data_IF_460312776627
#
_entry.id   IF_460312776627
#
_cell.length_a   1.000
_cell.length_b   1.000
_cell.length_c   1.000
_cell.angle_alpha   90.00
_cell.angle_beta   90.00
_cell.angle_gamma   90.00
#
_symmetry.space_group_name_H-M   'P 1'
#
loop_
_entity.id
_entity.type
_entity.pdbx_description
1 polymer ?
#
# COMPACT_ATOMS: atom_id res chain seq x y z
N UNK A 1 39.81 -19.03 -21.55
CA UNK A 1 38.86 -18.20 -21.92
C UNK A 1 38.05 -18.22 -20.64
N UNK A 2 37.73 -17.85 -19.61
CA UNK A 2 36.94 -17.87 -18.59
C UNK A 2 35.41 -17.25 -18.94
N UNK A 3 34.48 -18.23 -19.17
CA UNK A 3 32.96 -17.82 -19.23
C UNK A 3 32.82 -16.74 -17.66
N UNK A 4 32.33 -15.82 -18.34
CA UNK A 4 31.48 -14.99 -17.11
C UNK A 4 30.53 -15.37 -16.79
N UNK A 5 30.20 -16.59 -15.73
CA UNK A 5 29.05 -16.24 -15.79
C UNK A 5 28.19 -15.14 -15.54
N UNK A 6 26.88 -15.30 -16.33
CA UNK A 6 25.85 -14.10 -15.87
C UNK A 6 25.53 -14.64 -14.64
N UNK A 7 25.72 -14.14 -13.28
CA UNK A 7 24.97 -13.89 -12.21
C UNK A 7 24.29 -13.69 -12.24
N UNK A 8 22.68 -14.32 -12.32
CA UNK A 8 21.26 -13.63 -12.59
C UNK A 8 21.23 -12.71 -11.04
N UNK A 9 20.77 -12.07 -11.35
CA UNK A 9 20.59 -11.61 -9.74
C UNK A 9 19.12 -12.36 -9.29
N UNK A 10 18.96 -12.68 -8.24
CA UNK A 10 18.12 -13.69 -7.80
C UNK A 10 17.03 -12.68 -7.01
N UNK A 11 17.31 -10.87 -7.03
CA UNK A 11 15.61 -9.99 -6.97
C UNK A 11 15.14 -9.87 -8.69
N UNK A 12 15.83 -10.56 -9.64
CA UNK A 12 14.88 -10.28 -10.69
C UNK A 12 14.16 -11.39 -11.21
N UNK A 13 13.75 -12.65 -10.65
CA UNK A 13 12.88 -13.66 -10.54
C UNK A 13 11.61 -13.34 -10.50
N UNK A 14 10.52 -13.64 -11.10
CA UNK A 14 9.13 -14.25 -11.08
C UNK A 14 9.24 -14.80 -10.18
N UNK A 15 8.62 -14.15 -9.20
CA UNK A 15 8.04 -15.52 -7.89
C UNK A 15 6.46 -15.81 -7.56
N UNK A 16 5.56 -14.77 -8.07
CA UNK A 16 4.27 -14.59 -7.95
C UNK A 16 3.76 -13.26 -8.46
N UNK A 17 2.45 -13.31 -8.09
CA UNK A 17 1.59 -12.29 -8.95
C UNK A 17 2.07 -11.02 -8.43
N UNK A 18 3.02 -10.42 -7.42
CA UNK A 18 2.78 -9.19 -6.52
C UNK A 18 4.22 -8.43 -7.38
N UNK A 19 5.00 -9.22 -8.02
CA UNK A 19 6.40 -9.23 -9.23
C UNK A 19 6.12 -9.28 -10.58
N UNK A 20 4.65 -9.07 -11.62
CA UNK A 20 4.26 -9.83 -12.52
C UNK A 20 4.64 -8.24 -13.27
N UNK A 21 3.60 -7.27 -12.84
CA UNK A 21 3.93 -6.14 -13.78
C UNK A 21 5.37 -5.50 -13.75
N UNK A 22 6.59 -5.77 -12.92
CA UNK A 22 7.86 -5.43 -13.03
C UNK A 22 8.26 -6.15 -14.05
N UNK A 23 8.18 -7.64 -13.85
CA UNK A 23 9.23 -8.47 -13.95
C UNK A 23 8.67 -8.70 -15.58
N UNK A 24 7.02 -8.76 -15.67
CA UNK A 24 6.93 -8.58 -17.32
C UNK A 24 7.23 -7.45 -18.21
N UNK A 25 7.32 -6.48 -17.84
CA UNK A 25 8.42 -5.01 -18.73
C UNK A 25 9.49 -5.61 -18.77
N UNK A 26 10.32 -5.89 -17.91
CA UNK A 26 11.51 -6.10 -17.54
C UNK A 26 11.91 -7.14 -18.90
N UNK A 27 11.44 -8.16 -18.53
CA UNK A 27 11.50 -9.23 -19.62
C UNK A 27 11.27 -8.86 -21.66
N UNK A 28 10.50 -7.81 -21.48
CA UNK A 28 9.53 -7.31 -22.45
C UNK A 28 11.02 -6.48 -23.20
N UNK A 29 10.94 -5.81 -22.11
CA UNK A 29 12.54 -5.01 -22.60
C UNK A 29 13.39 -5.80 -23.48
N UNK A 30 14.02 -6.63 -22.37
CA UNK A 30 15.52 -7.66 -22.65
C UNK A 30 14.73 -8.69 -24.24
N UNK A 31 13.85 -9.30 -24.14
CA UNK A 31 13.34 -9.83 -25.70
C UNK A 31 13.30 -8.88 -26.80
N UNK A 32 12.97 -7.66 -26.52
CA UNK A 32 13.39 -6.51 -27.92
C UNK A 32 14.88 -6.41 -27.84
N UNK A 33 15.21 -6.16 -26.68
CA UNK A 33 16.86 -5.75 -27.34
C UNK A 33 17.78 -7.23 -27.66
N UNK A 34 16.43 -8.31 -27.84
CA UNK A 34 17.64 -9.46 -28.06
C UNK A 34 16.60 -9.76 -29.70
N UNK A 35 15.84 -9.15 -30.44
CA UNK A 35 15.09 -9.89 -31.34
C UNK A 35 14.34 -10.73 -31.34
N UNK A 36 13.89 -11.07 -29.94
CA UNK A 36 13.35 -12.10 -29.82
C UNK A 36 11.51 -11.66 -29.63
N UNK A 37 11.22 -10.98 -29.43
CA UNK A 37 10.00 -10.42 -29.02
C UNK A 37 8.50 -11.22 -30.20
N UNK A 38 9.10 -10.99 -31.50
CA UNK A 38 7.72 -11.21 -32.39
C UNK A 38 8.06 -13.16 -32.46
N UNK A 39 9.25 -13.48 -31.56
CA UNK A 39 8.71 -15.42 -31.43
C UNK A 39 8.09 -15.61 -30.43
N UNK A 40 8.02 -14.56 -29.16
CA UNK A 40 7.18 -14.97 -27.55
C UNK A 40 5.66 -14.28 -27.66
N UNK A 41 5.44 -12.93 -28.85
CA UNK A 41 3.82 -12.85 -28.93
C UNK A 41 3.34 -13.43 -30.20
N UNK A 42 3.83 -14.25 -31.05
CA UNK A 42 3.66 -15.13 -31.71
C UNK A 42 3.39 -14.62 -33.74
N UNK A 43 3.87 -13.51 -33.38
CA UNK A 43 4.38 -12.71 -34.84
C UNK A 43 4.72 -13.55 -35.65
N UNK A 44 5.89 -14.01 -35.05
CA UNK A 44 6.89 -14.81 -36.04
C UNK A 44 6.64 -15.89 -35.78
N UNK A 45 5.46 -16.97 -36.59
CA UNK A 45 5.21 -18.28 -36.99
C UNK A 45 6.20 -19.08 -37.28
N UNK A 46 6.62 -20.39 -36.70
CA UNK A 46 7.62 -21.58 -37.85
C UNK A 46 7.11 -21.31 -39.32
N UNK A 47 8.19 -21.32 -39.63
CA UNK A 47 8.23 -21.09 -41.60
C UNK A 47 7.94 -22.51 -41.87
N UNK A 48 7.84 -22.82 -42.97
CA UNK A 48 7.66 -24.30 -43.75
C UNK A 48 8.69 -24.86 -44.35
N UNK A 49 9.48 -24.01 -44.52
CA UNK A 49 10.67 -24.62 -44.78
C UNK A 49 11.74 -24.80 -43.64
N UNK A 50 12.49 -26.42 -43.93
CA UNK A 50 13.55 -27.07 -43.32
C UNK A 50 14.70 -25.88 -42.78
N UNK A 51 14.82 -25.36 -43.86
CA UNK A 51 15.88 -23.98 -43.92
C UNK A 51 16.13 -23.32 -42.65
N UNK A 52 14.91 -22.61 -42.77
CA UNK A 52 14.38 -21.64 -42.03
C UNK A 52 13.53 -21.88 -40.91
N UNK A 53 13.32 -23.32 -40.37
CA UNK A 53 12.28 -23.77 -39.55
C UNK A 53 14.04 -23.73 -38.42
N UNK A 54 14.69 -24.19 -38.79
CA UNK A 54 16.06 -24.40 -38.15
C UNK A 54 16.45 -23.21 -37.27
N UNK A 55 16.37 -22.12 -37.87
CA UNK A 55 17.01 -20.55 -37.45
C UNK A 55 16.04 -20.14 -36.55
N UNK A 56 13.92 -20.41 -36.91
CA UNK A 56 13.45 -20.11 -35.95
C UNK A 56 13.74 -20.78 -34.49
N UNK A 57 13.70 -22.13 -34.58
CA UNK A 57 13.94 -23.10 -33.63
C UNK A 57 15.55 -22.57 -32.55
N UNK A 58 16.34 -22.21 -33.03
CA UNK A 58 17.06 -21.80 -32.33
C UNK A 58 16.67 -19.99 -31.97
N UNK A 59 16.05 -19.38 -32.72
CA UNK A 59 15.71 -18.06 -31.61
C UNK A 59 14.24 -18.82 -30.80
N UNK A 60 13.98 -19.86 -30.74
CA UNK A 60 12.54 -19.88 -29.99
C UNK A 60 13.49 -20.81 -29.00
N UNK A 61 14.54 -21.29 -29.22
CA UNK A 61 15.53 -22.19 -27.45
C UNK A 61 16.02 -20.73 -27.42
N UNK A 62 16.37 -20.00 -27.59
CA UNK A 62 17.17 -18.72 -26.79
C UNK A 62 15.88 -17.82 -26.42
N UNK A 63 14.87 -17.51 -26.29
CA UNK A 63 13.87 -16.60 -26.60
C UNK A 63 13.36 -17.52 -24.65
N UNK A 64 12.99 -19.07 -25.24
CA UNK A 64 12.65 -19.93 -23.90
C UNK A 64 13.72 -19.53 -22.88
N UNK A 65 15.23 -19.95 -23.20
CA UNK A 65 16.22 -19.61 -22.23
C UNK A 65 16.26 -18.27 -21.12
N UNK A 66 15.78 -17.27 -21.87
CA UNK A 66 15.76 -15.88 -21.48
C UNK A 66 14.46 -15.96 -20.67
N UNK A 67 13.71 -16.60 -20.54
CA UNK A 67 12.42 -16.68 -19.97
C UNK A 67 12.59 -17.74 -18.75
N UNK A 68 13.14 -18.47 -18.81
CA UNK A 68 13.16 -19.68 -17.90
C UNK A 68 14.24 -19.26 -16.72
N UNK A 69 15.30 -18.62 -17.26
CA UNK A 69 16.08 -18.48 -16.37
C UNK A 69 15.74 -17.20 -15.41
N UNK A 70 14.63 -16.46 -15.59
CA UNK A 70 13.99 -15.25 -15.36
C UNK A 70 12.55 -15.65 -14.13
N UNK A 71 12.63 -17.07 -14.31
CA UNK A 71 11.53 -17.66 -13.41
C UNK A 71 11.63 -18.33 -12.36
N UNK A 72 11.30 -18.21 -11.10
CA UNK A 72 11.95 -18.51 -10.07
C UNK A 72 11.37 -20.59 -9.72
N UNK A 73 11.98 -21.15 -9.19
CA UNK A 73 11.69 -22.29 -9.65
C UNK A 73 10.63 -22.69 -8.95
N UNK A 74 9.65 -22.25 -8.25
CA UNK A 74 8.47 -22.26 -7.73
C UNK A 74 7.17 -22.56 -8.49
N UNK A 75 7.42 -21.84 -10.03
CA UNK A 75 6.43 -21.46 -11.37
C UNK A 75 7.29 -22.26 -12.29
N UNK A 76 8.30 -22.84 -12.62
CA UNK A 76 8.62 -24.11 -13.52
C UNK A 76 7.14 -24.94 -13.53
N UNK A 77 7.47 -25.47 -12.66
CA UNK A 77 6.54 -26.92 -12.60
C UNK A 77 4.85 -26.45 -13.50
N UNK A 78 4.57 -24.67 -13.71
CA UNK A 78 3.07 -24.26 -14.29
C UNK A 78 3.46 -23.86 -15.59
N UNK A 79 4.73 -24.29 -16.05
CA UNK A 79 5.15 -24.20 -17.63
C UNK A 79 6.07 -24.88 -18.17
N UNK A 80 6.56 -26.22 -17.30
CA UNK A 80 7.38 -27.27 -17.57
C UNK A 80 6.07 -28.36 -19.10
N UNK A 81 5.36 -28.14 -19.60
CA UNK A 81 4.27 -28.92 -20.52
C UNK A 81 4.28 -27.62 -21.61
N UNK A 82 5.04 -26.46 -21.47
CA UNK A 82 4.97 -25.75 -22.59
C UNK A 82 6.32 -26.20 -23.86
N UNK A 83 6.00 -26.03 -24.95
CA UNK A 83 6.70 -26.14 -26.03
C UNK A 83 7.61 -25.54 -26.65
N UNK A 84 7.18 -24.45 -26.86
CA UNK A 84 7.55 -23.01 -27.57
C UNK A 84 7.46 -21.69 -26.79
N UNK A 85 8.13 -20.95 -26.60
CA UNK A 85 8.62 -19.75 -25.62
C UNK A 85 7.52 -18.34 -25.68
N UNK A 86 6.70 -18.87 -26.97
CA UNK A 86 5.37 -18.27 -26.99
C UNK A 86 4.22 -18.99 -25.87
N UNK A 87 3.86 -19.88 -25.78
CA UNK A 87 3.47 -21.14 -24.97
C UNK A 87 3.83 -20.55 -23.46
N UNK A 88 4.94 -20.74 -23.35
CA UNK A 88 5.53 -20.36 -22.16
C UNK A 88 5.21 -18.76 -21.82
N UNK A 89 4.85 -17.90 -22.86
CA UNK A 89 4.50 -16.52 -22.61
C UNK A 89 3.28 -15.99 -22.03
N UNK A 90 2.76 -17.17 -23.27
CA UNK A 90 0.75 -16.59 -22.92
C UNK A 90 0.44 -17.41 -21.61
N UNK A 91 1.15 -19.10 -21.30
CA UNK A 91 0.54 -19.18 -19.83
C UNK A 91 1.15 -18.42 -18.79
N UNK A 92 2.22 -17.76 -18.92
CA UNK A 92 2.56 -17.03 -17.83
C UNK A 92 1.69 -15.51 -17.77
N UNK A 93 1.02 -15.08 -19.11
CA UNK A 93 0.29 -13.75 -19.03
C UNK A 93 -1.03 -14.18 -18.40
N UNK A 94 -1.72 -15.66 -19.26
CA UNK A 94 -2.84 -16.00 -18.51
C UNK A 94 -3.17 -16.63 -16.96
N UNK A 95 -1.66 -16.60 -16.32
CA UNK A 95 -1.45 -17.09 -14.75
C UNK A 95 -1.44 -15.73 -13.92
N UNK A 96 -1.01 -14.85 -14.63
CA UNK A 96 -0.39 -13.19 -13.84
C UNK A 96 -0.99 -12.73 -14.36
N UNK A 97 -1.20 -12.28 -15.19
CA UNK A 97 -1.61 -10.87 -15.91
C UNK A 97 -3.07 -10.65 -15.17
N UNK A 98 -4.21 -11.21 -15.28
CA UNK A 98 -5.46 -11.03 -14.13
C UNK A 98 -4.89 -11.00 -12.78
N UNK A 99 -4.04 -11.48 -12.12
CA UNK A 99 -4.07 -12.14 -10.70
C UNK A 99 -3.38 -10.44 -10.46
N UNK A 100 -2.34 -10.08 -11.64
CA UNK A 100 -1.67 -8.76 -10.53
C UNK A 100 -2.53 -7.74 -11.03
N UNK A 101 -3.52 -7.65 -12.06
CA UNK A 101 -4.64 -6.37 -12.28
C UNK A 101 -5.54 -6.64 -10.80
N UNK A 102 -6.05 -7.64 -10.48
CA UNK A 102 -7.02 -7.78 -8.98
C UNK A 102 -5.78 -7.39 -8.17
N UNK A 103 -4.84 -7.88 -7.86
CA UNK A 103 -4.07 -7.40 -7.13
C UNK A 103 -3.85 -5.87 -6.74
N UNK A 104 -3.54 -5.31 -7.62
CA UNK A 104 -3.99 -3.50 -8.18
C UNK A 104 -5.28 -3.43 -7.50
N UNK A 105 -6.02 -3.46 -8.36
CA UNK A 105 -7.44 -3.30 -8.02
C UNK A 105 -8.15 -3.57 -6.70
N UNK A 106 -7.50 -4.43 -5.48
CA UNK A 106 -7.77 -4.64 -4.34
C UNK A 106 -7.13 -3.97 -3.32
N UNK A 107 -5.72 -3.30 -4.04
CA UNK A 107 -4.64 -2.10 -3.16
C UNK A 107 -5.46 -0.83 -3.43
N UNK A 108 -5.75 -0.70 -4.09
CA UNK A 108 -6.69 0.91 -4.76
C UNK A 108 -7.71 0.76 -3.89
N UNK A 109 -8.24 -0.33 -3.88
CA UNK A 109 -9.83 -0.06 -2.94
C UNK A 109 -9.97 0.08 -1.25
N UNK A 110 -8.34 -0.83 -1.17
CA UNK A 110 -7.78 -0.17 0.52
C UNK A 110 -7.62 1.00 0.62
N UNK A 111 -6.33 1.63 -0.39
CA UNK A 111 -6.28 2.94 -0.35
C UNK A 111 -7.37 3.77 -0.38
N UNK A 112 -8.41 3.89 -1.38
CA UNK A 112 -9.47 4.97 -1.42
C UNK A 112 -10.64 4.54 -0.33
N UNK A 113 -10.28 3.46 0.27
CA UNK A 113 -11.42 3.08 1.50
C UNK A 113 -10.57 3.45 2.65
N UNK A 114 -8.78 3.81 2.83
CA UNK A 114 -8.61 4.09 3.93
C UNK A 114 -9.33 5.59 4.58
N UNK A 115 -9.18 5.07 6.04
CA UNK A 115 -9.46 6.66 6.87
C UNK A 115 -9.02 6.37 8.10
N UNK A 116 -9.18 7.48 8.62
CA UNK A 116 -8.53 7.28 10.29
C UNK A 116 -9.76 6.92 11.12
N UNK A 117 -9.18 6.08 12.36
CA UNK A 117 -10.24 5.33 13.05
C UNK A 117 -9.86 6.22 14.58
N UNK A 118 -11.41 6.22 15.20
CA UNK A 118 -11.22 6.71 16.38
C UNK A 118 -10.34 6.07 17.15
N UNK A 119 -10.32 5.08 17.08
CA UNK A 119 -8.85 4.09 18.09
C UNK A 119 -8.01 3.86 18.11
N UNK A 120 -7.64 4.48 16.81
CA UNK A 120 -6.59 4.28 16.03
C UNK A 120 -5.55 5.47 16.23
N UNK A 121 -4.04 5.26 16.95
CA UNK A 121 -3.28 6.56 16.88
C UNK A 121 -2.74 7.17 15.24
N UNK A 122 -2.12 8.30 15.47
CA UNK A 122 -2.13 8.77 14.50
C UNK A 122 -0.77 8.03 13.48
N UNK A 123 0.41 7.47 14.32
CA UNK A 123 1.40 6.45 13.68
C UNK A 123 1.11 5.31 13.58
N UNK A 124 -0.04 4.85 13.74
CA UNK A 124 -0.80 3.54 13.16
C UNK A 124 -1.54 3.59 12.41
N UNK A 125 -1.82 4.56 12.38
CA UNK A 125 -2.85 4.81 10.74
C UNK A 125 -2.01 5.36 9.57
N UNK A 126 -0.95 6.34 9.91
CA UNK A 126 0.17 6.12 8.77
C UNK A 126 1.32 5.44 8.64
N UNK A 127 1.07 4.26 9.24
CA UNK A 127 1.87 3.26 8.88
C UNK A 127 1.05 2.29 8.57
N UNK A 128 -0.02 2.15 8.82
CA UNK A 128 -0.52 1.40 7.41
C UNK A 128 -1.01 1.73 6.14
N UNK A 129 -1.30 3.84 6.26
CA UNK A 129 -1.49 4.22 4.85
C UNK A 129 0.21 3.85 4.31
N UNK A 130 1.18 4.13 5.20
CA UNK A 130 2.92 3.95 4.01
C UNK A 130 3.22 2.32 3.67
N UNK A 131 2.03 1.31 4.55
CA UNK A 131 2.24 -0.05 3.99
C UNK A 131 1.73 -0.25 2.56
N UNK A 132 0.19 -0.06 2.55
CA UNK A 132 -0.37 0.49 0.98
C UNK A 132 0.15 1.06 0.16
N UNK A 133 0.98 2.24 0.46
CA UNK A 133 1.96 2.82 -0.77
C UNK A 133 2.71 1.96 -1.28
N UNK A 134 3.37 1.72 -0.11
CA UNK A 134 4.48 0.57 -0.35
C UNK A 134 4.57 -0.04 -1.55
N UNK A 135 3.21 -0.97 -1.43
CA UNK A 135 2.70 -2.34 -2.37
C UNK A 135 2.38 -1.84 -3.24
N UNK A 136 1.95 -0.37 -3.23
CA UNK A 136 1.19 0.09 -4.73
C UNK A 136 2.42 0.19 -5.98
N UNK A 137 3.43 1.03 -4.99
CA UNK A 137 4.33 1.31 -5.59
C UNK A 137 5.39 0.23 -5.99
N UNK A 138 5.26 -0.82 -5.53
CA UNK A 138 6.08 -1.94 -5.61
C UNK A 138 5.93 -2.55 -6.73
N UNK A 139 4.49 -2.64 -7.10
CA UNK A 139 3.34 -3.19 -8.47
C UNK A 139 3.24 -2.42 -9.57
N UNK A 140 4.11 -0.70 -9.28
CA UNK A 140 4.42 0.11 -10.38
C UNK A 140 2.84 0.66 -11.15
N UNK A 141 1.99 0.52 -9.72
CA UNK A 141 0.55 1.58 -9.83
C UNK A 141 1.48 3.13 -8.97
N UNK A 142 0.67 4.04 -10.30
CA UNK A 142 1.39 5.31 -9.98
C UNK A 142 0.35 6.16 -9.39
N UNK A 143 1.06 6.56 -8.08
CA UNK A 143 0.76 7.02 -7.10
C UNK A 143 1.69 7.94 -6.89
N UNK A 144 0.94 9.29 -7.10
CA UNK A 144 1.79 10.70 -6.83
C UNK A 144 1.74 10.72 -5.16
N UNK A 145 2.87 11.85 -4.47
CA UNK A 145 3.13 12.25 -3.58
C UNK A 145 2.05 13.01 -3.52
N UNK A 146 1.33 13.97 -4.08
CA UNK A 146 0.59 14.85 -4.19
C UNK A 146 -0.94 14.22 -3.82
N UNK A 147 -1.44 13.16 -4.52
CA UNK A 147 -2.13 12.11 -4.23
C UNK A 147 -2.47 11.51 -2.93
N UNK A 148 -1.22 10.77 -2.24
CA UNK A 148 -0.63 10.51 -1.51
C UNK A 148 -1.07 11.43 -0.12
N UNK A 149 -1.01 12.89 -0.23
CA UNK A 149 -0.85 13.69 0.76
C UNK A 149 -2.80 14.24 0.75
N UNK A 150 -3.45 14.46 -0.40
CA UNK A 150 -4.58 14.57 -0.40
C UNK A 150 -5.22 13.23 0.25
N UNK A 151 -5.01 12.32 -0.31
CA UNK A 151 -5.84 11.20 0.42
C UNK A 151 -5.44 10.97 1.84
N UNK A 152 -4.11 11.11 2.59
CA UNK A 152 -4.24 11.70 3.66
C UNK A 152 -4.82 12.63 4.62
N UNK A 153 -4.98 13.48 3.99
CA UNK A 153 -6.01 14.60 4.61
C UNK A 153 -7.10 15.08 4.30
N UNK A 154 -7.64 14.39 4.03
CA UNK A 154 -9.11 14.14 3.27
C UNK A 154 -10.08 13.09 4.05
N UNK A 155 -8.52 12.04 4.48
CA UNK A 155 -9.23 10.92 5.45
C UNK A 155 -8.89 11.11 7.21
N UNK A 156 -8.78 12.62 7.69
CA UNK A 156 -8.73 12.38 8.96
C UNK A 156 -10.46 13.00 8.87
N UNK A 157 -10.00 12.98 10.80
CA UNK A 157 -11.96 13.35 11.37
C UNK A 157 -11.60 14.56 11.37
N UNK A 158 -13.01 15.08 11.54
CA UNK A 158 -13.38 16.55 11.82
C UNK A 158 -12.27 16.86 12.81
N UNK A 159 -12.26 16.81 13.75
CA UNK A 159 -11.04 17.00 15.17
C UNK A 159 -9.77 17.83 14.37
N UNK A 160 -9.62 17.61 13.33
CA UNK A 160 -8.34 17.43 12.31
C UNK A 160 -8.44 18.57 11.91
N UNK A 161 -9.50 19.49 11.13
CA UNK A 161 -9.92 20.23 10.32
C UNK A 161 -8.92 21.58 10.45
N UNK A 162 -8.94 21.91 11.44
CA UNK A 162 -7.80 23.18 11.73
C UNK A 162 -6.90 22.62 11.59
N UNK A 163 -6.03 21.60 11.52
CA UNK A 163 -4.83 21.22 11.26
C UNK A 163 -4.47 21.27 9.26
N UNK A 164 -5.84 20.55 9.05
CA UNK A 164 -6.44 20.43 7.23
C UNK A 164 -6.15 21.56 6.54
N UNK A 165 -6.82 22.52 7.24
CA UNK A 165 -6.40 23.99 6.46
C UNK A 165 -5.59 25.03 7.09
N UNK A 166 -4.66 24.77 7.84
CA UNK A 166 -3.41 25.12 7.92
C UNK A 166 -2.60 24.56 6.98
N UNK A 167 -2.37 23.50 6.78
CA UNK A 167 -1.24 22.52 5.85
C UNK A 167 -2.04 23.18 4.44
N UNK A 168 -3.13 23.39 4.07
CA UNK A 168 -3.22 23.86 2.92
C UNK A 168 -3.07 25.07 2.29
N UNK A 169 -2.91 25.99 3.53
CA UNK A 169 -1.86 27.45 3.73
C UNK A 169 0.06 27.10 3.00
N UNK A 170 0.21 25.85 3.48
CA UNK A 170 1.54 25.67 3.49
C UNK A 170 2.16 25.65 1.49
N UNK A 171 3.19 26.53 1.05
CA UNK A 171 3.40 26.47 -0.36
C UNK A 171 3.70 25.42 -0.64
N UNK A 172 2.86 24.82 -2.06
CA UNK A 172 3.27 23.59 -2.93
C UNK A 172 4.61 22.93 -2.81
N UNK A 173 5.63 23.65 -2.82
CA UNK A 173 7.30 23.64 -3.06
C UNK A 173 7.20 22.82 -1.28
N UNK A 174 7.13 22.76 -0.44
CA UNK A 174 6.79 22.60 0.80
C UNK A 174 5.90 21.58 1.07
N UNK A 175 5.23 20.56 0.52
CA UNK A 175 3.91 19.92 0.76
C UNK A 175 4.37 18.46 -0.06
N UNK A 176 5.76 18.01 1.73
CA UNK A 176 6.15 16.67 1.01
C UNK A 176 5.11 15.56 2.11
N UNK A 177 5.00 14.43 1.65
CA UNK A 177 4.76 13.41 2.94
C UNK A 177 5.34 13.07 3.96
N UNK A 178 6.91 13.34 3.88
CA UNK A 178 7.83 13.73 5.40
C UNK A 178 7.27 14.83 6.27
N UNK A 179 6.90 16.41 5.54
CA UNK A 179 6.60 17.58 6.25
C UNK A 179 5.62 17.33 7.03
N UNK A 180 4.41 16.13 6.70
CA UNK A 180 3.09 16.04 6.59
C UNK A 180 2.68 15.19 7.58
N UNK A 181 3.65 14.21 7.60
CA UNK A 181 3.67 12.80 8.67
C UNK A 181 4.27 13.69 10.07
N UNK A 182 5.74 14.51 9.82
CA UNK A 182 5.67 15.04 11.13
C UNK A 182 4.89 15.97 11.73
N UNK A 183 4.44 16.82 10.53
CA UNK A 183 3.13 17.54 11.51
C UNK A 183 2.07 17.11 11.98
N UNK A 184 1.64 15.60 11.44
CA UNK A 184 0.21 15.39 11.88
C UNK A 184 0.78 14.53 13.12
N UNK A 185 2.15 13.75 13.91
CA UNK A 185 2.66 13.78 14.95
C UNK A 185 2.41 14.64 16.07
N UNK A 186 3.04 15.74 15.80
CA UNK A 186 3.05 16.77 16.45
C UNK A 186 1.31 17.13 17.14
N UNK A 187 0.76 17.31 15.54
CA UNK A 187 -0.50 17.78 16.66
C UNK A 187 -1.34 16.67 16.92
N UNK A 188 -1.42 15.45 16.97
CA UNK A 188 -1.45 14.65 18.06
C UNK A 188 -1.50 14.43 19.33
N UNK A 189 0.07 14.96 19.37
CA UNK A 189 0.70 15.23 20.76
C UNK A 189 -0.32 16.38 21.35
N UNK A 190 -0.03 17.80 20.59
CA UNK A 190 -0.98 18.46 21.26
C UNK A 190 -2.36 18.41 21.48
N UNK A 191 -3.59 17.29 20.72
CA UNK A 191 -4.78 16.99 20.83
C UNK A 191 -4.67 16.69 22.39
N UNK A 192 -3.59 15.54 22.54
CA UNK A 192 -3.81 14.58 23.63
C UNK A 192 -3.39 15.47 25.14
N UNK A 193 -2.37 16.47 24.69
CA UNK A 193 -1.99 17.03 25.65
C UNK A 193 -3.38 17.66 26.62
N UNK A 194 -4.07 18.41 25.54
CA UNK A 194 -5.54 19.23 25.87
C UNK A 194 -6.33 18.51 26.19
N UNK A 195 -6.40 16.96 25.62
CA UNK A 195 -7.81 16.17 26.42
C UNK A 195 -7.08 16.50 28.14
N UNK A 196 -5.89 16.03 28.32
CA UNK A 196 -5.77 15.67 29.80
C UNK A 196 -5.86 17.13 30.62
N UNK A 197 -5.73 17.98 29.77
CA UNK A 197 -6.05 19.42 30.53
C UNK A 197 -7.38 19.32 30.77
N UNK A 198 -8.02 19.25 29.84
CA UNK A 198 -9.88 19.22 29.74
C UNK A 198 -10.38 18.39 30.98
N UNK A 199 -9.75 16.89 31.34
CA UNK A 199 -10.33 15.66 32.24
C UNK A 199 -9.41 16.31 33.23
N UNK A 200 -8.38 17.00 33.67
CA UNK A 200 -8.23 17.40 34.73
C UNK A 200 -8.89 18.71 35.61
N UNK A 201 -9.18 19.59 34.50
CA UNK A 201 -10.31 21.05 35.04
C UNK A 201 -11.89 20.22 35.07
N UNK A 202 -12.31 19.36 34.56
CA UNK A 202 -13.26 19.15 34.63
C UNK A 202 -13.41 18.34 36.31
N UNK A 203 -12.56 17.55 36.14
CA UNK A 203 -12.49 16.94 37.59
C UNK A 203 -12.29 17.82 38.56
N UNK A 204 -11.28 19.02 38.67
CA UNK A 204 -11.51 19.75 39.56
C UNK A 204 -12.54 20.69 39.83
N UNK A 205 -13.32 21.20 38.61
CA UNK A 205 -14.72 21.64 38.57
C UNK A 205 -15.71 21.37 39.35
N UNK A 206 -15.50 19.45 39.44
CA UNK A 206 -16.38 18.04 40.36
C UNK A 206 -15.79 18.47 41.81
N UNK A 207 -14.94 18.13 42.33
CA UNK A 207 -14.22 18.52 43.22
C UNK A 207 -14.82 19.98 44.12
N UNK A 208 -14.88 20.69 43.56
CA UNK A 208 -14.95 22.42 43.97
C UNK A 208 -16.45 22.63 44.11
N UNK A 209 -17.08 22.15 43.97
CA UNK A 209 -18.88 22.09 43.85
C UNK A 209 -19.00 21.79 45.61
N UNK A 210 -19.79 23.10 46.44
CA UNK A 210 -20.23 22.55 47.53
C UNK A 210 -21.58 22.33 47.40
N UNK A 211 -22.17 21.00 48.14
CA UNK A 211 -23.79 20.96 47.74
C UNK A 211 -24.65 22.11 48.03
N UNK A 212 -25.57 22.42 47.24
CA UNK A 212 -26.72 23.82 47.84
C UNK A 212 -27.63 22.94 49.17
N UNK A 213 -27.54 22.20 49.55
CA UNK A 213 -28.28 21.59 50.63
C UNK A 213 -27.29 21.21 51.80
N UNK A 214 -26.27 20.77 51.71
CA UNK A 214 -25.50 20.06 53.27
C UNK A 214 -23.95 20.79 53.02
N UNK A 215 -23.74 21.69 52.15
CA UNK A 215 -22.59 22.78 52.19
C UNK A 215 -21.30 22.12 51.95
N UNK A 216 -21.30 20.75 52.05
CA UNK A 216 -20.26 19.26 51.39
C UNK A 216 -20.05 19.32 50.06
N UNK A 217 -18.43 19.44 49.61
CA UNK A 217 -18.52 19.30 48.42
C UNK A 217 -18.05 17.65 48.13
N UNK A 218 -18.46 17.94 46.69
CA UNK A 218 -18.08 16.06 45.72
C UNK A 218 -19.16 15.42 45.90
N UNK A 219 -20.60 16.41 45.57
CA UNK A 219 -22.27 15.95 45.46
C UNK A 219 -22.99 16.66 44.85
N UNK A 220 -24.16 16.43 44.09
CA UNK A 220 -25.40 17.21 43.73
C UNK A 220 -25.81 17.19 44.79
N UNK A 221 -26.83 18.12 44.70
CA UNK A 221 -28.12 18.20 46.08
C UNK A 221 -28.98 16.56 45.66
N UNK A 222 -29.39 16.35 44.84
CA UNK A 222 -30.44 14.85 44.17
C UNK A 222 -29.37 13.42 45.00
N UNK A 223 -28.14 13.73 44.95
CA UNK A 223 -27.48 12.66 45.62
C UNK A 223 -26.78 12.84 46.98
N UNK A 224 -27.67 13.92 47.99
CA UNK A 224 -27.21 14.51 48.67
C UNK A 224 -27.95 14.01 50.19
N UNK A 225 -26.75 12.75 50.61
CA UNK A 225 -27.81 12.09 51.89
C UNK A 225 -28.63 12.72 53.12
N UNK A 226 -28.99 14.01 53.13
CA UNK A 226 -29.70 14.61 53.84
C UNK A 226 -31.03 15.22 53.06
N UNK A 227 -31.45 14.56 51.38
CA UNK A 227 -32.13 14.69 50.85
C UNK A 227 -33.48 13.29 51.43
N UNK A 228 -32.95 12.36 51.03
CA UNK A 228 -33.25 10.87 50.66
C UNK A 228 -34.16 10.25 52.67
N UNK A 229 -33.67 11.64 53.58
CA UNK A 229 -34.45 11.24 54.60
C UNK A 229 -35.57 12.05 55.09
N UNK A 230 -36.44 12.00 53.72
CA UNK A 230 -38.17 12.71 53.75
C UNK A 230 -39.22 11.81 53.02
N UNK A 231 -39.14 10.88 52.64
CA UNK A 231 -40.00 10.17 52.52
C UNK A 231 -39.85 8.60 53.50
N UNK A 232 -40.52 8.91 54.39
CA UNK A 232 -41.15 7.90 55.86
C UNK A 232 -41.95 8.28 56.30
N UNK A 233 -43.03 8.98 56.27
CA UNK A 233 -43.67 8.60 57.10
C UNK A 233 -45.27 9.36 56.41
#
# INVERSE_FOLDING_TARGET
MGAAGLSIDRRQLLEGAEGWTAWHFKIKVMLRAAGLLDIVDGTLKPPEDKSEIEKWEVKNAKAQNLIVMHVSEKIIPQISNCQSACEIWSKLLTIFEQKGELSVHILQQKFFAMRYEENDSMSQYLSRFEGILCKLRNINAEVSDSMAITKITSSLPVQYQHFVSAWESVPADKRTLEELTARLLIEEQRFNSRKEEEEVTAFAAFKGRKCFKCGKIGHYKKDCSKFSNRQGL
#
